data_IF_426831801869
#
_entry.id   IF_426831801869
#
_cell.length_a   1.000
_cell.length_b   1.000
_cell.length_c   1.000
_cell.angle_alpha   90.00
_cell.angle_beta   90.00
_cell.angle_gamma   90.00
#
_symmetry.space_group_name_H-M   'P 1'
#
loop_
_entity.id
_entity.type
_entity.pdbx_description
1 polymer ?
#
# COMPACT_ATOMS: atom_id res chain seq x y z
N UNK A 1 13.84 -61.02 9.15
CA UNK A 1 13.84 -59.99 9.55
C UNK A 1 12.47 -59.63 10.47
N UNK A 2 12.47 -59.89 11.92
CA UNK A 2 11.07 -60.08 12.64
C UNK A 2 10.04 -59.21 12.45
N UNK A 3 8.87 -59.21 12.02
CA UNK A 3 8.11 -58.04 12.05
C UNK A 3 8.01 -56.93 13.38
N UNK A 4 8.39 -57.27 14.68
CA UNK A 4 8.23 -56.55 15.37
C UNK A 4 9.88 -55.79 15.64
N UNK A 5 11.20 -56.21 14.95
CA UNK A 5 12.10 -54.95 14.55
C UNK A 5 11.72 -54.24 14.05
N UNK A 6 11.24 -54.19 13.16
CA UNK A 6 10.58 -53.35 12.28
C UNK A 6 9.90 -52.08 12.30
N UNK A 7 9.01 -52.36 13.52
CA UNK A 7 7.91 -51.69 14.18
C UNK A 7 8.53 -50.99 15.30
N UNK A 8 9.36 -51.42 15.76
CA UNK A 8 10.14 -50.59 17.06
C UNK A 8 10.90 -49.51 16.81
N UNK A 9 11.48 -49.65 15.66
CA UNK A 9 12.42 -48.16 15.14
C UNK A 9 11.45 -47.17 14.98
N UNK A 10 10.22 -47.56 14.37
CA UNK A 10 9.70 -45.95 13.58
C UNK A 10 8.98 -45.78 15.16
N UNK A 11 8.16 -46.24 15.98
CA UNK A 11 7.63 -46.11 17.02
C UNK A 11 8.68 -45.40 18.23
N UNK A 12 9.91 -45.93 18.29
CA UNK A 12 10.38 -45.12 18.77
C UNK A 12 10.69 -43.96 18.34
N UNK A 13 10.95 -43.41 17.04
CA UNK A 13 11.42 -42.55 16.42
C UNK A 13 10.36 -41.37 16.76
N UNK A 14 8.70 -41.76 16.54
CA UNK A 14 7.48 -40.98 16.22
C UNK A 14 7.46 -40.46 17.87
N UNK A 15 7.89 -41.84 19.02
CA UNK A 15 7.57 -41.20 20.40
C UNK A 15 8.39 -40.32 20.87
N UNK A 16 9.81 -39.64 20.53
CA UNK A 16 11.09 -39.10 20.65
C UNK A 16 10.37 -37.73 19.97
N UNK A 17 10.02 -37.76 18.70
CA UNK A 17 9.45 -36.94 18.16
C UNK A 17 8.65 -35.83 18.57
N UNK A 18 7.42 -36.64 19.38
CA UNK A 18 6.20 -36.36 19.80
C UNK A 18 6.96 -35.90 20.92
N UNK A 19 7.78 -36.31 22.21
CA UNK A 19 8.28 -35.90 23.27
C UNK A 19 9.24 -34.52 22.97
N UNK A 20 9.75 -34.53 21.97
CA UNK A 20 10.50 -33.49 21.54
C UNK A 20 9.67 -31.89 21.48
N UNK A 21 8.49 -32.51 20.31
CA UNK A 21 7.34 -31.73 19.94
C UNK A 21 7.19 -30.91 21.01
N UNK A 22 6.56 -31.79 22.71
CA UNK A 22 5.97 -31.30 23.40
C UNK A 22 6.73 -30.44 24.60
N UNK A 23 7.73 -30.85 24.57
CA UNK A 23 9.04 -30.25 25.26
C UNK A 23 9.13 -28.77 24.69
N UNK A 24 9.73 -28.49 23.19
CA UNK A 24 9.60 -27.57 22.53
C UNK A 24 8.06 -26.77 22.94
N UNK A 25 7.12 -27.33 22.93
CA UNK A 25 5.75 -26.62 23.16
C UNK A 25 5.23 -26.11 24.56
N UNK A 26 5.99 -26.83 25.39
CA UNK A 26 5.89 -26.63 27.22
C UNK A 26 7.17 -25.09 27.20
N UNK A 27 8.80 -25.40 26.84
CA UNK A 27 9.54 -24.13 26.69
C UNK A 27 8.93 -23.00 25.80
N UNK A 28 8.67 -23.45 24.84
CA UNK A 28 7.93 -22.06 24.20
C UNK A 28 6.85 -21.03 25.13
N UNK A 29 5.58 -22.23 25.43
CA UNK A 29 5.05 -21.09 26.39
C UNK A 29 5.81 -20.70 28.21
N UNK A 30 6.78 -21.33 28.63
CA UNK A 30 7.40 -20.34 29.45
C UNK A 30 8.58 -19.37 28.90
N UNK A 31 9.25 -19.56 28.26
CA UNK A 31 10.19 -18.94 27.89
C UNK A 31 9.72 -17.67 27.18
N UNK A 32 8.26 -17.83 26.38
CA UNK A 32 7.54 -16.26 25.29
C UNK A 32 6.69 -15.99 25.75
N UNK A 33 6.38 -16.50 27.33
CA UNK A 33 5.29 -16.00 28.37
C UNK A 33 5.68 -14.48 28.94
N UNK A 34 5.78 -13.13 28.39
CA UNK A 34 6.36 -11.89 29.74
C UNK A 34 4.80 -11.54 30.18
N UNK A 35 3.85 -12.18 30.24
CA UNK A 35 2.40 -11.77 31.22
C UNK A 35 2.10 -10.58 30.25
N UNK A 36 1.20 -9.93 31.53
CA UNK A 36 0.57 -8.72 31.01
C UNK A 36 1.54 -7.39 30.95
N UNK A 37 1.43 -6.85 29.61
CA UNK A 37 2.19 -5.67 29.38
C UNK A 37 1.49 -4.12 29.17
N UNK A 38 1.53 -3.53 29.84
CA UNK A 38 1.34 -2.22 29.51
C UNK A 38 1.95 -1.37 28.00
N UNK A 39 1.09 -0.62 26.85
CA UNK A 39 1.43 0.21 25.91
C UNK A 39 1.00 1.35 26.93
N UNK A 40 1.97 2.30 26.65
CA UNK A 40 1.27 3.88 26.61
C UNK A 40 1.50 4.47 25.31
N UNK A 41 0.47 5.34 24.45
CA UNK A 41 0.69 5.67 23.91
C UNK A 41 0.87 7.54 24.07
N UNK A 42 1.44 8.48 23.37
CA UNK A 42 1.89 10.06 23.66
C UNK A 42 1.55 10.22 24.85
N UNK A 43 2.25 9.60 25.85
CA UNK A 43 2.49 10.37 27.65
C UNK A 43 1.23 10.29 28.13
N UNK A 44 -0.08 8.96 27.95
CA UNK A 44 -1.37 8.56 28.31
C UNK A 44 -2.39 8.80 27.63
N UNK A 45 -2.50 9.19 26.48
CA UNK A 45 -3.10 9.91 25.61
C UNK A 45 -3.88 8.36 25.06
N UNK A 46 -4.01 7.11 24.98
CA UNK A 46 -4.18 5.82 25.61
C UNK A 46 -3.27 5.34 25.76
N UNK A 47 -4.15 4.29 26.51
CA UNK A 47 -2.94 3.00 27.51
C UNK A 47 -4.19 2.08 27.51
N UNK A 48 -3.38 0.95 27.20
CA UNK A 48 -4.34 -0.20 27.39
C UNK A 48 -2.72 -1.47 28.17
N UNK A 49 -3.61 -2.61 28.39
CA UNK A 49 -2.69 -3.91 29.15
C UNK A 49 -2.91 -4.76 27.80
N UNK A 50 -1.98 -5.52 27.72
CA UNK A 50 -2.06 -6.35 26.50
C UNK A 50 -1.08 -8.09 27.03
N UNK A 51 -1.55 -9.06 26.22
CA UNK A 51 -0.21 -10.20 26.25
C UNK A 51 1.03 -9.79 26.10
N UNK A 52 2.10 -10.03 26.24
CA UNK A 52 3.51 -9.78 26.14
C UNK A 52 3.85 -10.96 24.79
N UNK A 53 4.63 -10.91 24.28
CA UNK A 53 4.89 -11.78 23.24
C UNK A 53 4.80 -11.50 21.90
N UNK A 54 4.05 -11.01 21.60
CA UNK A 54 3.79 -11.05 19.90
C UNK A 54 4.81 -9.63 19.77
N UNK A 55 3.97 -9.32 18.41
CA UNK A 55 5.37 -7.72 17.81
C UNK A 55 4.07 -7.01 18.18
N UNK A 56 4.59 -5.51 18.16
CA UNK A 56 4.18 -4.51 18.27
C UNK A 56 3.08 -4.02 17.48
N UNK A 57 3.64 -4.51 16.28
CA UNK A 57 2.58 -3.73 15.17
C UNK A 57 1.31 -4.76 15.44
N UNK A 58 1.41 -5.95 15.40
CA UNK A 58 -0.04 -7.01 15.69
C UNK A 58 -0.79 -6.60 16.31
N UNK A 59 -0.32 -6.11 18.10
CA UNK A 59 -0.74 -5.81 19.00
C UNK A 59 -1.39 -4.70 18.96
N UNK A 60 -1.08 -3.29 18.30
CA UNK A 60 -1.31 -2.36 18.46
C UNK A 60 -2.50 -2.39 17.24
N UNK A 61 -2.46 -3.31 16.48
CA UNK A 61 -4.02 -3.58 15.78
C UNK A 61 -4.70 -4.09 16.12
N UNK A 62 -4.58 -5.52 17.29
CA UNK A 62 -5.46 -6.01 17.84
C UNK A 62 -6.26 -4.81 18.73
N UNK A 63 -5.71 -3.56 19.33
CA UNK A 63 -5.84 -2.70 20.05
C UNK A 63 -6.60 -1.69 19.61
N UNK A 64 -6.90 -1.90 18.17
CA UNK A 64 -7.86 -1.03 17.38
C UNK A 64 -6.68 0.51 17.11
N UNK A 65 -5.25 0.21 16.91
CA UNK A 65 -4.39 1.30 16.54
C UNK A 65 -3.59 1.24 15.19
N UNK A 66 -3.86 1.32 14.45
CA UNK A 66 -3.62 0.81 13.03
C UNK A 66 -2.22 2.00 12.29
N UNK A 67 -0.67 1.14 12.61
CA UNK A 67 0.27 1.51 12.15
C UNK A 67 0.34 1.10 10.26
N UNK A 68 0.91 2.30 9.70
CA UNK A 68 0.96 2.32 8.25
C UNK A 68 1.86 0.70 8.13
N UNK A 69 1.53 -0.09 7.06
CA UNK A 69 2.77 -1.24 6.91
C UNK A 69 2.25 -2.14 5.37
N UNK A 70 2.65 -1.67 4.59
CA UNK A 70 2.54 -2.00 2.89
C UNK A 70 2.85 -3.22 2.78
N UNK A 71 3.93 -4.07 3.35
CA UNK A 71 4.41 -5.31 3.47
C UNK A 71 3.77 -6.49 4.67
N UNK A 72 2.76 -5.61 5.59
CA UNK A 72 2.34 -6.80 6.68
C UNK A 72 2.77 -7.14 7.25
N UNK A 73 3.68 -6.62 7.64
CA UNK A 73 4.51 -6.39 8.94
C UNK A 73 5.54 -7.42 8.64
N UNK A 74 6.20 -7.71 7.38
CA UNK A 74 7.36 -8.54 6.76
C UNK A 74 8.61 -8.02 6.92
N UNK A 75 8.12 -6.61 7.97
CA UNK A 75 9.89 -5.72 7.79
C UNK A 75 10.84 -5.39 6.85
N UNK A 76 10.16 -5.78 5.41
CA UNK A 76 10.36 -5.32 3.50
C UNK A 76 9.94 -3.54 3.05
N UNK A 77 8.86 -3.16 3.86
CA UNK A 77 8.66 -1.59 3.34
C UNK A 77 9.29 -0.75 4.38
N UNK A 78 9.23 -0.66 5.16
CA UNK A 78 9.99 0.64 6.65
C UNK A 78 8.77 1.41 6.70
N UNK A 79 7.46 0.98 6.47
CA UNK A 79 6.33 2.05 6.58
C UNK A 79 5.80 2.00 8.72
N UNK A 80 6.11 1.25 9.10
CA UNK A 80 5.26 0.68 10.23
C UNK A 80 6.15 1.38 11.35
N UNK A 81 7.01 2.62 11.44
CA UNK A 81 7.45 3.56 11.90
C UNK A 81 6.69 3.77 13.24
N UNK A 82 7.63 3.43 14.84
CA UNK A 82 6.87 4.26 16.04
C UNK A 82 8.15 4.71 16.50
N UNK A 83 8.38 6.09 17.48
CA UNK A 83 9.41 6.32 18.23
C UNK A 83 8.54 5.44 19.78
N UNK A 84 9.65 5.16 20.23
CA UNK A 84 9.90 4.38 21.38
C UNK A 84 10.65 4.93 22.55
N UNK A 85 10.30 4.75 23.52
CA UNK A 85 10.83 5.72 24.65
C UNK A 85 11.49 4.75 25.74
N UNK A 86 10.65 3.47 25.82
CA UNK A 86 11.52 2.76 26.79
C UNK A 86 11.93 2.19 26.19
N UNK A 87 12.96 1.10 26.85
CA UNK A 87 14.40 -0.03 26.45
C UNK A 87 13.39 -1.13 26.12
N UNK A 88 13.45 -1.30 24.45
CA UNK A 88 12.88 -2.73 23.84
C UNK A 88 13.96 -3.47 23.25
N UNK A 89 15.14 -2.87 23.95
CA UNK A 89 16.57 -3.82 22.85
C UNK A 89 17.06 -2.83 21.98
N UNK A 90 17.60 -3.42 21.13
CA UNK A 90 19.06 -2.86 19.89
C UNK A 90 18.45 -2.81 18.67
N UNK A 91 18.36 -2.09 17.47
CA UNK A 91 18.12 -1.93 16.46
C UNK A 91 18.59 -3.28 16.02
N UNK A 92 17.47 -3.80 15.29
CA UNK A 92 17.63 -5.40 14.44
C UNK A 92 18.55 -4.72 12.77
N UNK A 93 19.51 -5.68 12.65
CA UNK A 93 19.71 -5.41 11.06
C UNK A 93 18.80 -5.04 10.05
N UNK A 94 17.71 -5.69 10.22
CA UNK A 94 16.66 -5.43 9.47
C UNK A 94 16.16 -4.05 9.28
N UNK A 95 15.72 -3.16 10.56
CA UNK A 95 15.52 -2.11 10.46
C UNK A 95 16.50 -0.93 9.77
N UNK A 96 17.48 -1.34 10.01
CA UNK A 96 18.64 -0.18 10.23
C UNK A 96 18.56 0.44 8.24
N UNK A 97 18.26 -0.55 7.72
CA UNK A 97 18.13 -0.05 6.16
C UNK A 97 16.96 1.13 5.76
N UNK A 98 15.95 0.95 6.76
CA UNK A 98 14.62 1.84 6.66
C UNK A 98 14.46 2.80 7.36
N UNK A 99 15.60 3.26 8.30
CA UNK A 99 16.03 4.91 9.30
C UNK A 99 17.14 5.10 9.17
N UNK A 100 16.48 6.74 8.99
CA UNK A 100 17.74 7.40 9.09
C UNK A 100 18.54 7.69 9.98
N UNK A 101 19.70 8.24 10.39
CA UNK A 101 20.72 8.76 11.15
C UNK A 101 19.82 9.32 12.65
N UNK A 102 18.73 10.38 12.20
CA UNK A 102 18.60 10.96 13.26
C UNK A 102 17.07 10.17 13.60
N UNK A 103 16.42 9.09 12.81
CA UNK A 103 15.69 8.13 13.13
C UNK A 103 16.20 7.33 14.61
N UNK A 104 17.50 6.69 14.21
CA UNK A 104 18.26 5.74 14.59
C UNK A 104 18.45 6.55 16.08
N UNK A 105 18.76 7.67 15.96
CA UNK A 105 19.23 8.55 17.55
C UNK A 105 18.42 8.68 18.05
N UNK A 106 16.70 9.03 17.55
CA UNK A 106 15.70 9.15 18.16
C UNK A 106 15.16 8.34 18.72
N UNK A 107 15.42 6.48 18.44
CA UNK A 107 15.07 5.38 18.90
C UNK A 107 13.70 5.08 17.68
N UNK A 108 13.68 5.68 16.62
CA UNK A 108 12.19 5.01 15.93
C UNK A 108 12.34 3.94 15.68
N UNK A 109 11.50 2.86 15.58
CA UNK A 109 11.60 1.86 15.47
C UNK A 109 10.51 1.42 14.19
N UNK A 110 10.72 0.26 13.78
CA UNK A 110 9.53 -0.94 13.17
C UNK A 110 9.04 -1.52 14.17
N UNK A 111 7.69 -1.36 14.05
CA UNK A 111 6.95 -1.93 15.01
C UNK A 111 6.62 -3.34 14.43
N UNK A 112 6.66 -3.61 13.81
CA UNK A 112 6.62 -5.10 13.11
C UNK A 112 7.83 -5.96 13.71
N UNK A 113 9.17 -5.17 14.09
CA UNK A 113 10.63 -5.97 14.56
C UNK A 113 10.03 -5.98 15.88
N UNK A 114 9.70 -5.20 16.98
CA UNK A 114 9.56 -5.11 17.91
C UNK A 114 8.87 -6.18 18.59
N UNK A 115 9.75 -6.97 19.64
CA UNK A 115 8.52 -7.62 20.49
C UNK A 115 8.19 -7.58 21.98
N UNK A 116 7.05 -7.08 22.31
CA UNK A 116 6.74 -6.62 23.44
C UNK A 116 7.25 -7.99 24.53
N UNK A 117 7.59 -7.38 25.43
CA UNK A 117 8.40 -7.89 26.61
C UNK A 117 8.16 -7.45 27.77
N UNK A 118 7.91 -6.43 27.94
CA UNK A 118 7.77 -5.33 29.26
C UNK A 118 6.45 -4.33 29.06
N UNK A 119 6.49 -3.46 29.51
CA UNK A 119 5.64 -2.06 29.47
C UNK A 119 6.44 -1.23 28.40
N UNK A 120 5.53 -0.95 27.29
CA UNK A 120 6.43 0.29 26.80
C UNK A 120 5.71 1.44 26.38
N UNK A 121 6.34 2.93 26.18
CA UNK A 121 6.35 3.92 25.60
C UNK A 121 6.31 4.03 24.41
N UNK A 122 5.35 4.49 23.22
CA UNK A 122 5.48 4.93 22.26
C UNK A 122 5.20 6.49 21.59
N UNK A 123 5.76 6.89 20.87
CA UNK A 123 5.31 8.18 20.48
C UNK A 123 4.70 7.60 18.83
N UNK A 124 2.93 8.33 18.29
CA UNK A 124 2.78 8.39 17.10
C UNK A 124 1.88 9.15 16.72
N UNK A 125 1.96 9.56 15.50
CA UNK A 125 1.22 10.85 14.72
C UNK A 125 -0.22 10.72 15.04
N UNK A 126 -1.17 11.68 15.57
CA UNK A 126 -2.53 12.15 16.05
C UNK A 126 -3.33 11.52 15.02
N UNK A 127 -3.01 11.86 13.75
CA UNK A 127 -3.52 10.98 12.21
C UNK A 127 -4.25 10.01 12.35
N UNK A 128 -3.19 8.72 12.94
CA UNK A 128 -3.22 7.70 12.98
C UNK A 128 -4.45 7.33 13.77
N UNK A 129 -4.97 7.93 14.82
CA UNK A 129 -5.90 7.52 15.68
C UNK A 129 -7.31 7.13 14.56
N UNK A 130 -7.44 7.91 13.67
CA UNK A 130 -8.31 8.40 12.84
C UNK A 130 -8.78 7.04 11.44
N UNK A 131 -7.51 6.19 11.77
CA UNK A 131 -7.60 5.34 10.90
C UNK A 131 -8.52 4.16 11.43
N UNK A 132 -9.92 3.79 11.00
CA UNK A 132 -10.41 2.52 11.09
C UNK A 132 -10.54 0.84 10.88
N UNK A 133 -11.23 0.46 10.92
CA UNK A 133 -11.42 -0.93 9.94
C UNK A 133 -12.68 -1.19 9.95
N UNK A 134 -12.65 -1.25 8.12
CA UNK A 134 -14.76 -1.27 8.13
C UNK A 134 -14.67 -2.79 7.88
N UNK A 135 -15.70 -3.32 8.07
CA UNK A 135 -16.48 -4.10 6.84
C UNK A 135 -17.06 -4.02 5.84
N UNK A 136 -17.15 -4.58 4.85
CA UNK A 136 -17.42 -4.32 3.22
C UNK A 136 -18.08 -4.93 2.60
N UNK A 137 -18.77 -5.17 1.93
CA UNK A 137 -19.52 -5.97 1.11
C UNK A 137 -18.79 -6.03 -0.75
N UNK A 138 -18.13 -6.76 -1.35
CA UNK A 138 -18.10 -6.89 -3.00
C UNK A 138 -19.05 -6.45 -3.50
N UNK A 139 -19.28 -5.46 -3.99
CA UNK A 139 -20.98 -4.93 -4.97
C UNK A 139 -20.44 -5.66 -6.70
N UNK A 140 -19.15 -5.13 -6.76
CA UNK A 140 -18.73 -5.39 -8.23
C UNK A 140 -17.41 -5.31 -8.56
N UNK A 141 -16.99 -6.54 -9.55
CA UNK A 141 -15.63 -6.65 -9.87
C UNK A 141 -15.65 -6.43 -11.17
N UNK A 142 -14.84 -6.13 -11.89
CA UNK A 142 -14.80 -5.41 -13.42
C UNK A 142 -13.17 -5.81 -13.80
N UNK A 143 -13.10 -7.07 -15.12
CA UNK A 143 -11.26 -6.82 -15.60
C UNK A 143 -11.42 -5.48 -16.47
N UNK A 144 -9.97 -4.72 -15.86
CA UNK A 144 -10.00 -3.60 -16.40
C UNK A 144 -8.78 -3.97 -17.60
N UNK A 145 -7.71 -5.11 -17.22
CA UNK A 145 -6.93 -5.75 -18.16
C UNK A 145 -6.97 -7.18 -17.66
N UNK A 146 -6.21 -7.64 -18.45
CA UNK A 146 -5.87 -9.57 -18.44
C UNK A 146 -5.16 -9.52 -16.60
N UNK A 147 -4.26 -8.30 -16.09
CA UNK A 147 -3.71 -8.91 -15.20
C UNK A 147 -4.41 -7.44 -13.63
N UNK A 148 -5.54 -6.70 -14.23
CA UNK A 148 -5.62 -5.81 -13.26
C UNK A 148 -7.39 -5.86 -13.15
N UNK A 149 -7.93 -6.40 -11.56
CA UNK A 149 -9.02 -6.14 -11.71
C UNK A 149 -9.62 -4.33 -10.69
N UNK A 150 -10.52 -3.98 -11.37
CA UNK A 150 -11.46 -3.09 -10.08
C UNK A 150 -12.42 -3.65 -9.62
N UNK A 151 -12.52 -3.58 -7.90
CA UNK A 151 -13.50 -3.91 -7.06
C UNK A 151 -13.68 -3.21 -5.88
N UNK A 152 -15.18 -2.75 -6.16
CA UNK A 152 -15.92 -2.20 -5.50
C UNK A 152 -16.57 -2.75 -4.56
N UNK A 153 -16.18 -2.19 -3.34
CA UNK A 153 -17.14 -2.08 -1.61
C UNK A 153 -17.75 -1.15 -1.41
N UNK A 154 -18.86 -1.82 -0.95
CA UNK A 154 -20.02 -1.06 -0.43
C UNK A 154 -19.49 -1.13 1.11
N UNK A 155 -19.29 -0.52 2.40
CA UNK A 155 -19.00 -0.53 3.38
C UNK A 155 -20.63 -0.73 4.38
N UNK A 156 -20.53 -1.44 5.52
CA UNK A 156 -21.14 -1.69 5.80
C UNK A 156 -21.73 -1.62 7.83
N UNK A 157 -20.57 -0.89 7.57
CA UNK A 157 -19.95 -0.79 9.53
C UNK A 157 -19.69 1.20 10.04
N UNK A 158 -19.89 2.10 8.81
CA UNK A 158 -19.31 3.18 8.86
C UNK A 158 -18.91 4.02 7.56
N UNK A 159 -18.73 5.14 7.84
CA UNK A 159 -18.27 6.05 6.89
C UNK A 159 -16.77 6.45 6.47
N UNK A 160 -16.05 6.53 5.60
CA UNK A 160 -14.64 6.41 5.57
C UNK A 160 -14.42 7.33 4.85
N UNK A 161 -13.93 8.95 5.54
CA UNK A 161 -13.51 9.57 5.16
C UNK A 161 -11.60 9.99 5.14
N UNK A 162 -11.68 10.12 3.58
CA UNK A 162 -10.25 10.11 3.32
C UNK A 162 -10.12 11.14 2.36
N UNK A 163 -8.93 11.74 1.77
CA UNK A 163 -8.28 12.26 0.84
C UNK A 163 -8.13 11.62 -0.47
N UNK A 164 -8.22 12.00 -1.42
CA UNK A 164 -8.00 11.89 -2.71
C UNK A 164 -6.45 11.16 -2.80
N UNK A 165 -6.03 10.49 -3.75
CA UNK A 165 -5.00 9.65 -3.17
C UNK A 165 -3.98 8.92 -2.34
N UNK A 166 -4.92 8.83 -1.11
CA UNK A 166 -4.23 8.06 0.00
C UNK A 166 -5.09 6.44 -0.54
N UNK A 167 -4.17 5.68 0.37
CA UNK A 167 -4.20 4.26 0.22
C UNK A 167 -5.13 3.42 1.50
N UNK A 168 -5.68 2.23 1.13
CA UNK A 168 -6.26 1.46 2.25
C UNK A 168 -5.74 0.16 2.37
N UNK A 169 -5.89 -0.69 3.28
CA UNK A 169 -5.20 -2.25 3.53
C UNK A 169 -6.64 -3.25 3.15
N UNK A 170 -6.77 -3.85 2.15
CA UNK A 170 -7.58 -5.34 2.01
C UNK A 170 -7.07 -6.07 2.78
N UNK A 171 -7.98 -6.73 3.74
CA UNK A 171 -7.66 -8.32 4.40
C UNK A 171 -8.25 -9.02 3.63
N UNK A 172 -7.70 -10.34 3.19
CA UNK A 172 -7.84 -11.55 2.88
C UNK A 172 -8.44 -12.70 4.11
N UNK A 173 -9.47 -13.41 3.84
CA UNK A 173 -9.38 -14.45 5.24
C UNK A 173 -8.39 -15.82 4.34
N UNK A 174 -8.05 -16.19 5.46
CA UNK A 174 -7.29 -17.75 5.05
C UNK A 174 -7.77 -18.57 4.61
N UNK A 175 -6.68 -19.00 2.95
CA UNK A 175 -6.97 -19.75 2.10
C UNK A 175 -6.15 -20.94 1.25
N UNK A 176 -6.53 -21.83 0.78
CA UNK A 176 -5.72 -22.73 0.18
C UNK A 176 -4.43 -23.11 1.29
N UNK A 177 -3.06 -22.71 0.97
CA UNK A 177 -2.01 -22.92 2.25
C UNK A 177 -1.99 -21.40 2.81
N UNK A 178 -2.70 -20.54 2.91
CA UNK A 178 -2.73 -19.32 4.15
C UNK A 178 -3.30 -19.75 4.55
N UNK A 179 -2.69 -19.89 6.34
CA UNK A 179 -3.23 -19.94 7.49
C UNK A 179 -3.95 -18.94 8.19
N UNK A 180 -3.39 -17.71 7.62
CA UNK A 180 -4.10 -16.12 7.76
C UNK A 180 -4.19 -15.12 7.18
N UNK A 181 -5.16 -14.56 8.01
CA UNK A 181 -5.40 -13.45 7.47
C UNK A 181 -4.57 -12.76 7.29
N UNK A 182 -4.61 -12.00 5.97
CA UNK A 182 -3.23 -11.45 5.23
C UNK A 182 -3.33 -10.14 4.91
N UNK A 183 -3.20 -9.24 4.89
CA UNK A 183 -3.49 -7.57 4.39
C UNK A 183 -2.13 -7.53 3.60
N UNK A 184 -2.91 -6.27 2.14
CA UNK A 184 -2.12 -5.47 1.59
C UNK A 184 -2.54 -3.81 1.44
N UNK A 185 -2.14 -3.02 1.09
CA UNK A 185 -1.63 -1.74 0.83
C UNK A 185 -2.44 -1.74 -0.29
N UNK A 186 -3.32 -0.99 -1.01
CA UNK A 186 -3.84 -0.56 -2.51
C UNK A 186 -4.14 0.61 -2.31
N UNK A 187 -4.19 1.94 -3.00
CA UNK A 187 -4.39 3.19 -3.55
C UNK A 187 -5.78 3.16 -3.43
N UNK A 188 -6.27 3.84 -2.92
CA UNK A 188 -8.24 3.76 -3.28
C UNK A 188 -8.26 4.81 -4.45
N UNK A 189 -9.23 4.12 -5.34
CA UNK A 189 -9.82 5.09 -6.96
C UNK A 189 -11.20 5.53 -6.80
N UNK A 190 -11.92 5.08 -5.75
CA UNK A 190 -12.74 5.92 -5.33
C UNK A 190 -12.78 7.80 -5.28
N UNK A 191 -13.85 8.22 -5.02
CA UNK A 191 -14.09 9.90 -5.27
C UNK A 191 -14.51 10.06 -3.17
N UNK A 192 -13.87 10.76 -2.88
CA UNK A 192 -13.88 10.89 -1.20
C UNK A 192 -15.08 11.27 -0.81
N UNK A 193 -15.77 12.19 -1.86
CA UNK A 193 -17.40 12.16 -1.36
C UNK A 193 -18.35 10.70 -1.55
N UNK A 194 -18.16 9.59 -1.89
CA UNK A 194 -18.70 8.80 -2.05
C UNK A 194 -18.50 7.94 -0.15
N UNK A 195 -18.66 8.68 1.12
CA UNK A 195 -17.93 7.66 2.36
C UNK A 195 -18.95 6.66 2.27
N UNK A 196 -19.58 5.91 1.54
CA UNK A 196 -20.26 4.29 1.40
C UNK A 196 -19.58 3.37 0.95
N UNK A 197 -18.72 4.28 0.18
CA UNK A 197 -18.19 3.15 -1.03
C UNK A 197 -16.75 3.30 -0.82
N UNK A 198 -15.70 1.89 -1.08
CA UNK A 198 -14.28 1.94 -1.32
C UNK A 198 -14.13 1.36 -2.94
N UNK A 199 -13.42 1.91 -3.85
CA UNK A 199 -12.66 1.21 -4.62
C UNK A 199 -11.33 0.87 -5.15
N UNK A 200 -10.83 0.03 -5.68
CA UNK A 200 -9.39 -0.47 -5.68
C UNK A 200 -8.67 -0.79 -7.09
N UNK A 201 -8.02 -0.44 -8.08
CA UNK A 201 -7.53 -1.19 -8.88
C UNK A 201 -6.43 -2.21 -8.59
N UNK A 202 -6.69 -3.82 -8.47
CA UNK A 202 -5.61 -4.71 -7.96
C UNK A 202 -4.94 -5.47 -9.30
N UNK A 203 -3.93 -4.95 -9.12
CA UNK A 203 -3.24 -5.86 -10.53
C UNK A 203 -2.29 -7.56 -9.51
N UNK A 204 -2.93 -8.63 -10.47
CA UNK A 204 -2.24 -9.61 -10.24
C UNK A 204 -0.85 -10.08 -10.16
N UNK A 205 -0.16 -10.14 -8.60
CA UNK A 205 1.01 -10.23 -8.51
C UNK A 205 1.56 -11.89 -8.50
N UNK A 206 2.23 -12.41 -9.38
CA UNK A 206 2.58 -13.99 -9.62
C UNK A 206 2.92 -14.32 -8.26
N UNK A 207 1.95 -14.98 -7.19
CA UNK A 207 2.70 -16.00 -5.79
C UNK A 207 2.05 -14.78 -4.70
N UNK A 208 1.31 -13.81 -5.22
CA UNK A 208 0.80 -12.33 -4.12
C UNK A 208 -0.41 -13.10 -3.86
N UNK A 209 -0.23 -13.67 -2.11
CA UNK A 209 -1.29 -14.19 -1.42
C UNK A 209 -2.77 -13.16 -1.86
N UNK A 210 -3.02 -11.64 -1.30
CA UNK A 210 -3.95 -10.92 -1.33
C UNK A 210 -4.59 -10.78 -2.92
N UNK A 211 -3.45 -10.68 -3.87
CA UNK A 211 -3.54 -10.29 -5.36
C UNK A 211 -4.38 -11.21 -6.52
N UNK A 212 -3.88 -13.19 -5.73
CA UNK A 212 -4.25 -14.34 -5.99
C UNK A 212 -5.77 -14.49 -5.76
N UNK A 213 -5.73 -14.26 -3.78
CA UNK A 213 -7.44 -14.17 -3.50
C UNK A 213 -8.12 -13.60 -3.96
N UNK A 214 -7.69 -12.29 -4.47
CA UNK A 214 -8.93 -11.35 -5.37
C UNK A 214 -8.72 -11.50 -6.99
N UNK A 215 -8.28 -11.69 -7.53
CA UNK A 215 -8.47 -12.77 -9.46
C UNK A 215 -9.01 -14.27 -9.14
N UNK A 216 -8.82 -14.72 -8.05
CA UNK A 216 -9.29 -16.19 -8.54
C UNK A 216 -10.44 -16.68 -7.71
N UNK A 217 -10.43 -15.93 -5.94
CA UNK A 217 -11.20 -16.89 -5.39
C UNK A 217 -12.22 -15.51 -4.88
N UNK A 218 -12.21 -14.44 -4.53
CA UNK A 218 -12.89 -13.16 -4.83
C UNK A 218 -14.34 -12.72 -5.87
N UNK A 219 -15.77 -12.91 -5.12
CA UNK A 219 -16.89 -12.73 -5.36
C UNK A 219 -17.75 -11.87 -5.33
N UNK A 220 -18.92 -11.58 -6.07
CA UNK A 220 -19.68 -10.48 -5.95
C UNK A 220 -20.73 -10.63 -4.98
N UNK A 221 -20.99 -10.24 -3.43
CA UNK A 221 -21.38 -10.82 -2.26
C UNK A 221 -21.10 -10.53 -1.09
N UNK A 222 -19.35 -11.21 -1.61
CA UNK A 222 -18.60 -11.37 -0.23
C UNK A 222 -17.98 -10.37 0.40
N UNK A 223 -18.36 -10.62 1.95
CA UNK A 223 -17.71 -9.57 2.72
C UNK A 223 -16.13 -9.64 2.75
N UNK A 224 -15.17 -8.52 3.14
CA UNK A 224 -13.69 -8.17 3.23
C UNK A 224 -13.60 -7.50 4.25
N UNK A 225 -12.97 -6.90 4.74
CA UNK A 225 -12.34 -6.45 5.88
C UNK A 225 -11.56 -5.43 4.46
N UNK A 226 -11.27 -3.74 5.50
CA UNK A 226 -11.07 -2.69 4.65
C UNK A 226 -10.27 -1.95 5.70
N UNK A 227 -9.05 -1.37 5.71
CA UNK A 227 -8.45 -0.65 6.96
C UNK A 227 -7.84 0.89 6.55
N UNK A 228 -8.38 1.61 6.91
CA UNK A 228 -8.40 2.86 5.93
C UNK A 228 -8.33 4.00 6.73
N UNK A 229 -8.12 4.99 6.50
CA UNK A 229 -7.00 5.83 5.27
C UNK A 229 -5.65 6.01 5.88
N UNK A 230 -5.07 5.48 4.69
CA UNK A 230 -3.50 5.46 5.17
C UNK A 230 -2.89 6.01 4.05
N UNK A 231 -1.59 6.96 4.28
CA UNK A 231 -0.24 7.66 3.48
C UNK A 231 -0.93 8.65 3.39
N UNK A 232 0.51 9.86 2.69
CA UNK A 232 0.51 11.33 2.35
C UNK A 232 0.12 11.85 1.05
N UNK A 233 0.32 10.83 0.22
CA UNK A 233 -0.31 11.04 -1.40
C UNK A 233 -1.29 11.69 -1.67
N UNK A 234 -1.17 12.79 -1.37
CA UNK A 234 -2.47 13.49 -2.25
C UNK A 234 -2.12 15.16 -1.98
N UNK A 235 -2.64 15.67 -3.04
CA UNK A 235 -2.61 16.62 -3.63
C UNK A 235 -2.39 18.09 -3.20
N UNK A 236 -1.56 18.77 -3.08
CA UNK A 236 -1.26 19.95 -2.37
C UNK A 236 -1.75 21.37 -3.02
N UNK A 237 -2.02 22.21 -1.87
CA UNK A 237 -3.22 23.61 -2.21
C UNK A 237 -2.23 24.68 -2.99
N UNK A 238 -1.37 23.71 -4.04
CA UNK A 238 -0.94 25.03 -4.61
C UNK A 238 -1.08 25.40 -6.12
N UNK A 239 -0.57 26.66 -6.41
CA UNK A 239 -1.03 26.79 -8.20
C UNK A 239 0.32 26.33 -9.35
N UNK A 240 1.27 25.53 -8.45
CA UNK A 240 2.06 24.89 -9.92
C UNK A 240 1.38 23.42 -10.85
N UNK A 241 1.83 24.06 -11.71
CA UNK A 241 1.58 22.74 -12.55
C UNK A 241 1.81 21.24 -11.93
N UNK A 242 1.19 20.52 -12.47
CA UNK A 242 1.09 18.97 -11.53
C UNK A 242 1.44 18.22 -13.21
N UNK A 243 2.56 17.51 -13.03
CA UNK A 243 3.22 16.85 -13.50
C UNK A 243 2.68 15.18 -12.98
N UNK A 244 1.81 14.38 -13.37
CA UNK A 244 1.57 13.04 -12.78
C UNK A 244 1.70 12.14 -13.64
N UNK A 245 2.53 11.03 -13.10
CA UNK A 245 2.74 10.03 -14.26
C UNK A 245 2.25 8.50 -13.58
N UNK A 246 1.13 7.76 -14.01
CA UNK A 246 1.06 6.49 -13.77
C UNK A 246 1.51 5.17 -14.52
N UNK A 247 1.12 3.79 -14.33
CA UNK A 247 2.09 2.34 -14.80
C UNK A 247 0.92 1.15 -14.00
N UNK A 248 0.29 0.96 -14.86
CA UNK A 248 -0.64 -0.04 -14.78
C UNK A 248 -1.77 0.11 -13.58
N UNK A 249 -1.94 -0.05 -12.23
CA UNK A 249 -2.67 0.28 -10.97
C UNK A 249 -2.50 1.13 -10.08
N UNK A 250 -1.11 1.88 -10.29
CA UNK A 250 -0.80 3.18 -10.49
C UNK A 250 -1.90 4.30 -10.58
N UNK A 251 -2.95 4.05 -11.65
CA UNK A 251 -3.64 4.61 -11.79
C UNK A 251 -4.50 5.13 -10.86
N UNK A 252 -4.92 4.05 -10.08
CA UNK A 252 -5.82 4.46 -8.83
C UNK A 252 -5.96 5.12 -8.22
N UNK A 253 -4.79 6.28 -7.69
CA UNK A 253 -5.15 7.26 -6.72
C UNK A 253 -5.24 8.73 -7.73
N UNK A 254 -4.94 8.73 -9.07
CA UNK A 254 -5.09 9.68 -10.09
C UNK A 254 -6.29 9.62 -10.69
N UNK A 255 -7.09 8.34 -10.48
CA UNK A 255 -9.04 8.46 -10.80
C UNK A 255 -9.41 8.99 -10.22
N UNK A 256 -9.14 8.83 -8.59
CA UNK A 256 -9.53 9.62 -7.29
C UNK A 256 -9.04 10.38 -7.47
N UNK A 257 -7.92 11.47 -7.80
CA UNK A 257 -7.97 13.02 -7.75
C UNK A 257 -8.79 13.77 -8.64
N UNK A 258 -8.42 13.11 -9.77
CA UNK A 258 -9.13 13.90 -11.11
C UNK A 258 -10.70 13.52 -10.84
N UNK A 259 -11.38 12.66 -10.37
CA UNK A 259 -13.30 12.54 -10.19
C UNK A 259 -13.40 13.78 -8.86
N UNK A 260 -12.26 13.78 -8.06
CA UNK A 260 -12.39 14.86 -6.48
C UNK A 260 -12.38 16.34 -7.22
N UNK A 261 -11.36 16.34 -8.61
CA UNK A 261 -11.37 17.98 -9.01
C UNK A 261 -12.54 18.13 -9.76
N UNK A 262 -13.54 17.18 -10.39
CA UNK A 262 -14.31 17.12 -11.23
C UNK A 262 -15.71 17.46 -10.73
N UNK A 263 -15.83 16.75 -9.18
CA UNK A 263 -16.88 17.01 -8.26
C UNK A 263 -16.42 18.29 -7.58
N UNK A 264 -15.52 19.19 -7.35
CA UNK A 264 -15.82 20.36 -7.09
C UNK A 264 -15.39 21.67 -7.88
N UNK A 265 -15.10 21.34 -9.20
CA UNK A 265 -15.05 22.30 -10.50
C UNK A 265 -13.76 22.63 -10.06
N UNK A 266 -12.77 21.90 -9.87
CA UNK A 266 -11.08 22.40 -9.85
C UNK A 266 -10.16 22.02 -10.53
N UNK A 267 -11.11 21.62 -11.52
CA UNK A 267 -10.10 20.94 -12.92
C UNK A 267 -9.26 21.91 -13.79
N UNK A 268 -9.31 23.11 -13.86
CA UNK A 268 -9.03 24.25 -14.40
C UNK A 268 -8.98 24.99 -13.62
N UNK A 269 -8.18 24.69 -12.45
CA UNK A 269 -7.36 25.61 -11.87
C UNK A 269 -6.09 25.72 -12.15
N UNK A 270 -5.43 24.94 -12.33
CA UNK A 270 -4.23 24.73 -13.17
C UNK A 270 -3.67 23.73 -14.14
N UNK A 271 -2.68 24.04 -14.35
CA UNK A 271 -2.17 22.90 -15.84
C UNK A 271 -1.99 21.63 -15.36
N UNK A 272 -2.58 20.14 -15.57
CA UNK A 272 -2.61 18.78 -15.52
C UNK A 272 -2.08 17.94 -16.29
N UNK A 273 -0.64 17.73 -16.10
CA UNK A 273 -0.24 16.45 -16.78
C UNK A 273 0.06 15.19 -16.74
N UNK A 274 -0.93 14.84 -17.35
CA UNK A 274 -0.88 13.12 -16.68
C UNK A 274 -0.30 12.20 -17.97
N UNK A 275 0.62 11.76 -17.85
CA UNK A 275 1.40 10.84 -18.14
C UNK A 275 1.42 9.29 -17.71
N UNK A 276 0.30 8.40 -18.52
CA UNK A 276 0.16 7.28 -18.16
C UNK A 276 1.02 6.34 -19.57
N UNK A 277 1.88 4.91 -18.83
CA UNK A 277 2.58 4.54 -19.50
C UNK A 277 2.18 2.56 -19.62
N UNK A 278 2.21 2.02 -20.69
CA UNK A 278 1.73 0.45 -20.37
C UNK A 278 2.96 0.41 -21.84
N UNK A 279 2.43 -1.32 -21.78
CA UNK A 279 3.18 -2.55 -22.57
C UNK A 279 2.80 -2.03 -23.87
N UNK A 280 1.92 -2.41 -24.25
CA UNK A 280 0.78 -2.36 -25.14
C UNK A 280 -0.45 -1.72 -24.83
N UNK A 281 -1.80 -1.78 -25.95
CA UNK A 281 -2.75 -0.97 -26.22
C UNK A 281 -3.56 -1.93 -24.92
N UNK A 282 -3.84 -3.29 -24.98
CA UNK A 282 -3.92 -4.32 -24.16
C UNK A 282 -4.19 -3.93 -22.32
N UNK A 283 -2.83 -3.07 -22.31
CA UNK A 283 -2.74 -2.85 -21.02
C UNK A 283 -3.09 -1.66 -20.05
N UNK A 284 -3.80 -0.23 -21.51
CA UNK A 284 -4.34 0.76 -21.17
C UNK A 284 -5.79 0.39 -20.94
N UNK A 285 -6.14 0.98 -19.67
CA UNK A 285 -7.66 1.52 -19.44
C UNK A 285 -8.50 2.49 -19.41
N UNK A 286 -9.43 2.81 -18.85
CA UNK A 286 -10.07 3.97 -19.57
C UNK A 286 -9.61 5.15 -19.61
N UNK A 287 -9.35 5.02 -21.11
CA UNK A 287 -8.75 5.40 -22.57
C UNK A 287 -10.49 6.46 -22.41
N UNK A 288 -10.96 6.07 -23.10
CA UNK A 288 -12.60 6.74 -22.72
C UNK A 288 -12.62 7.76 -22.10
N UNK A 289 -12.74 7.62 -20.77
CA UNK A 289 -13.31 8.54 -19.69
C UNK A 289 -11.71 9.49 -19.62
N UNK A 290 -11.10 9.53 -19.99
CA UNK A 290 -9.67 10.18 -19.63
C UNK A 290 -9.55 11.10 -21.09
N UNK A 291 -10.00 10.43 -22.17
CA UNK A 291 -10.20 11.24 -23.35
C UNK A 291 -11.53 12.27 -22.98
N UNK A 292 -12.48 12.08 -22.88
CA UNK A 292 -13.63 12.81 -22.22
C UNK A 292 -13.40 14.01 -21.36
N UNK A 293 -12.64 13.52 -20.07
CA UNK A 293 -11.88 15.00 -19.12
C UNK A 293 -10.82 16.14 -20.18
N UNK A 294 -10.30 15.63 -21.04
CA UNK A 294 -9.12 16.29 -21.89
C UNK A 294 -9.76 17.22 -22.69
N UNK A 295 -11.02 16.00 -23.33
CA UNK A 295 -12.48 17.24 -24.49
C UNK A 295 -12.75 18.54 -23.49
N UNK A 296 -13.05 17.97 -22.16
CA UNK A 296 -14.08 18.98 -21.43
C UNK A 296 -12.97 19.88 -20.46
N UNK A 297 -11.99 19.58 -20.27
CA UNK A 297 -11.28 20.72 -19.44
C UNK A 297 -9.91 21.03 -20.12
N UNK A 298 -9.69 22.24 -20.49
CA UNK A 298 -8.55 22.77 -21.38
C UNK A 298 -7.17 22.69 -20.30
N UNK A 299 -7.15 22.56 -19.33
CA UNK A 299 -5.92 22.16 -18.77
C UNK A 299 -5.82 21.01 -18.31
N UNK A 300 -6.72 20.03 -18.86
CA UNK A 300 -5.96 18.44 -18.44
C UNK A 300 -5.60 18.33 -19.59
N UNK A 301 -4.32 17.72 -19.61
CA UNK A 301 -3.32 16.77 -20.81
C UNK A 301 -3.28 15.65 -20.88
N UNK A 302 -3.38 14.53 -21.43
CA UNK A 302 -3.63 13.25 -21.34
C UNK A 302 -3.43 12.38 -22.20
N UNK A 303 -1.98 12.07 -21.53
CA UNK A 303 -0.76 11.54 -22.44
C UNK A 303 -0.06 9.90 -22.16
N UNK A 304 -1.00 9.46 -23.28
CA UNK A 304 -1.01 7.63 -22.76
C UNK A 304 0.20 7.23 -23.78
N UNK A 305 0.98 6.39 -23.22
CA UNK A 305 2.14 6.24 -24.18
C UNK A 305 2.25 4.11 -23.95
N UNK A 306 2.97 3.88 -25.16
CA UNK A 306 2.92 2.43 -25.25
C UNK A 306 4.66 2.19 -25.78
N UNK A 307 5.37 1.53 -24.73
CA UNK A 307 6.55 1.20 -25.01
C UNK A 307 6.89 0.08 -26.24
N UNK A 308 6.17 -1.11 -26.12
CA UNK A 308 6.15 -2.30 -27.17
C UNK A 308 4.52 -2.51 -27.83
N UNK A 309 4.53 -1.36 -28.35
CA UNK A 309 3.25 -1.20 -29.71
C UNK A 309 2.76 -2.04 -30.60
N UNK A 310 1.78 -2.56 -30.73
CA UNK A 310 1.81 -3.85 -31.57
C UNK A 310 1.27 -3.17 -32.69
N UNK A 311 1.73 -4.16 -34.00
CA UNK A 311 1.32 -3.36 -35.50
C UNK A 311 -0.40 -3.31 -35.67
N UNK A 312 -0.70 -3.91 -34.69
CA UNK A 312 -2.41 -4.26 -34.82
C UNK A 312 -3.31 -3.05 -34.17
N UNK A 313 -2.58 -2.58 -32.52
CA UNK A 313 -3.31 -1.92 -32.26
C UNK A 313 -3.43 -0.54 -32.82
N UNK A 314 -3.10 -0.09 -33.66
CA UNK A 314 -3.21 0.95 -34.83
C UNK A 314 -2.33 2.08 -33.53
N UNK A 315 -2.25 2.32 -32.90
CA UNK A 315 -1.53 3.51 -31.96
C UNK A 315 -1.17 4.39 -32.54
N UNK A 316 -1.91 5.33 -32.69
CA UNK A 316 -1.44 7.28 -33.35
C UNK A 316 -0.90 8.07 -31.85
N UNK A 317 -1.04 7.83 -30.46
CA UNK A 317 -0.46 8.06 -29.21
C UNK A 317 1.30 8.05 -29.10
N UNK A 318 1.79 8.45 -28.25
CA UNK A 318 2.96 8.47 -27.60
C UNK A 318 3.68 6.96 -27.52
N UNK A 319 5.18 6.79 -27.77
CA UNK A 319 5.73 5.89 -28.36
C UNK A 319 7.10 6.02 -26.90
N UNK A 320 7.48 4.69 -27.03
CA UNK A 320 8.92 4.71 -25.64
C UNK A 320 8.52 4.77 -24.42
N UNK A 321 9.54 4.70 -23.59
CA UNK A 321 9.28 4.82 -22.16
C UNK A 321 8.92 5.74 -22.05
N UNK A 322 7.84 5.37 -20.77
CA UNK A 322 6.95 6.76 -20.09
C UNK A 322 7.96 7.92 -19.57
N UNK A 323 9.32 7.79 -19.10
CA UNK A 323 10.44 8.27 -18.64
C UNK A 323 10.79 9.02 -20.03
N UNK A 324 11.27 8.62 -21.57
CA UNK A 324 11.12 9.35 -22.47
C UNK A 324 10.32 10.62 -23.31
N UNK A 325 9.26 9.55 -22.68
CA UNK A 325 7.99 10.47 -23.65
C UNK A 325 8.19 11.82 -22.20
N UNK A 326 8.11 11.74 -21.17
CA UNK A 326 8.03 12.54 -19.80
C UNK A 326 9.32 13.32 -20.02
N UNK A 327 9.89 13.05 -20.26
CA UNK A 327 11.38 14.05 -20.71
C UNK A 327 11.37 14.85 -21.62
N UNK A 328 10.63 14.00 -22.82
CA UNK A 328 10.28 15.39 -23.98
C UNK A 328 9.63 15.95 -23.80
N UNK A 329 8.48 16.14 -22.81
CA UNK A 329 7.76 17.23 -22.92
C UNK A 329 7.77 18.07 -21.92
N UNK A 330 8.50 17.55 -21.21
CA UNK A 330 9.48 18.93 -19.71
C UNK A 330 10.17 19.22 -20.19
N UNK A 331 11.12 18.90 -21.49
CA UNK A 331 11.83 20.00 -22.51
C UNK A 331 11.10 20.94 -23.18
N UNK A 332 10.04 20.75 -24.11
CA UNK A 332 9.78 21.23 -25.52
C UNK A 332 8.43 21.72 -25.34
N UNK A 333 7.69 21.53 -23.85
CA UNK A 333 6.08 21.57 -24.07
C UNK A 333 5.53 22.25 -23.06
N UNK A 334 5.96 21.56 -21.69
CA UNK A 334 5.52 22.01 -20.41
C UNK A 334 6.35 23.21 -20.10
N UNK A 335 5.79 24.68 -20.24
CA UNK A 335 5.76 25.64 -19.41
C UNK A 335 7.39 25.71 -18.24
N UNK A 336 8.22 26.25 -18.65
CA UNK A 336 9.38 26.14 -17.30
C UNK A 336 9.36 27.98 -16.69
N UNK A 337 8.37 28.74 -16.65
CA UNK A 337 8.11 29.65 -16.26
C UNK A 337 7.06 29.14 -15.03
N UNK A 338 6.26 28.03 -14.73
CA UNK A 338 5.84 28.15 -13.97
C UNK A 338 6.09 27.03 -13.14
N UNK A 339 6.01 27.13 -11.90
CA UNK A 339 6.29 26.35 -10.66
C UNK A 339 5.67 24.77 -11.19
N UNK A 340 6.32 23.37 -11.09
CA UNK A 340 5.69 22.44 -11.34
C UNK A 340 6.12 21.28 -9.66
N UNK A 341 5.00 20.33 -9.54
CA UNK A 341 4.81 19.65 -8.50
C UNK A 341 4.43 18.02 -9.64
N UNK A 342 5.61 16.91 -9.02
CA UNK A 342 5.68 15.74 -9.60
C UNK A 342 4.45 14.52 -8.78
N UNK A 343 3.48 14.24 -9.47
CA UNK A 343 2.82 13.40 -8.49
C UNK A 343 2.99 12.01 -9.36
N UNK A 344 3.40 10.73 -8.73
CA UNK A 344 3.74 9.55 -9.58
C UNK A 344 3.49 8.27 -8.51
N UNK A 345 2.88 7.63 -9.29
CA UNK A 345 2.19 6.43 -8.72
C UNK A 345 2.67 4.77 -9.88
N UNK A 346 3.28 4.21 -8.90
CA UNK A 346 3.33 2.68 -10.07
C UNK A 346 4.47 1.68 -9.02
N UNK A 347 5.27 0.89 -10.28
CA UNK A 347 6.01 0.21 -9.96
C UNK A 347 7.40 0.79 -9.68
N UNK A 348 8.14 0.54 -8.62
CA UNK A 348 9.33 1.01 -8.22
C UNK A 348 10.43 1.51 -9.27
N UNK A 349 10.97 0.65 -10.21
CA UNK A 349 11.46 0.99 -11.07
C UNK A 349 11.26 1.92 -12.49
N UNK A 350 9.92 2.59 -12.31
CA UNK A 350 9.47 3.55 -13.23
C UNK A 350 9.43 4.70 -12.34
N UNK A 351 9.56 4.55 -11.35
CA UNK A 351 9.28 6.11 -10.76
C UNK A 351 10.34 6.32 -10.22
N UNK A 352 11.55 5.85 -10.04
CA UNK A 352 12.98 6.21 -9.39
C UNK A 352 13.44 6.79 -11.29
N UNK A 353 13.27 6.37 -11.99
CA UNK A 353 13.41 6.88 -13.45
C UNK A 353 12.64 7.79 -14.24
N UNK A 354 11.60 7.96 -13.45
CA UNK A 354 10.87 9.05 -13.61
C UNK A 354 11.10 10.60 -12.61
N UNK A 355 11.03 10.11 -11.38
CA UNK A 355 12.18 11.04 -10.69
C UNK A 355 13.18 11.62 -10.72
N UNK A 356 14.02 10.53 -11.33
CA UNK A 356 15.97 11.29 -12.08
C UNK A 356 15.24 12.21 -12.93
N UNK A 357 14.72 12.32 -13.90
CA UNK A 357 14.08 13.10 -15.11
C UNK A 357 13.51 13.96 -14.59
N UNK A 358 12.79 14.14 -13.48
CA UNK A 358 11.99 15.53 -13.23
C UNK A 358 13.40 16.17 -12.30
N UNK A 359 14.06 15.22 -11.62
CA UNK A 359 15.43 16.24 -10.90
C UNK A 359 16.04 17.05 -12.15
N UNK A 360 16.53 16.20 -13.52
CA UNK A 360 17.11 16.79 -13.92
C UNK A 360 16.74 17.82 -14.95
N UNK A 361 15.24 18.05 -15.00
CA UNK A 361 14.10 19.11 -15.13
C UNK A 361 14.48 20.36 -14.17
N UNK A 362 15.53 20.40 -13.33
CA UNK A 362 15.06 21.57 -12.36
C UNK A 362 13.76 21.31 -10.96
N UNK A 363 13.11 20.05 -10.89
CA UNK A 363 11.97 20.02 -10.17
C UNK A 363 12.55 19.84 -8.73
N UNK A 364 12.25 20.60 -7.59
CA UNK A 364 12.92 20.33 -6.57
C UNK A 364 12.69 18.98 -5.82
N UNK A 365 13.28 18.10 -5.50
CA UNK A 365 12.72 16.58 -4.87
C UNK A 365 11.68 16.67 -3.40
N UNK A 366 11.54 18.14 -2.89
CA UNK A 366 10.37 18.31 -1.57
C UNK A 366 9.02 18.49 -2.75
N UNK A 367 8.75 18.74 -4.20
CA UNK A 367 8.07 18.64 -4.47
C UNK A 367 8.23 17.67 -5.61
N UNK A 368 8.45 16.63 -5.22
CA UNK A 368 8.04 15.10 -6.23
C UNK A 368 7.06 14.11 -4.83
N UNK A 369 6.28 13.87 -5.25
CA UNK A 369 5.86 13.14 -4.36
C UNK A 369 5.38 11.68 -4.89
N UNK A 370 5.48 10.87 -4.22
CA UNK A 370 5.56 9.72 -4.97
C UNK A 370 4.67 8.36 -3.80
N UNK A 371 3.70 7.15 -4.83
CA UNK A 371 3.46 5.61 -3.63
C UNK A 371 3.97 5.08 -4.39
N UNK A 372 5.22 3.89 -3.89
CA UNK A 372 5.66 3.02 -4.74
C UNK A 372 5.04 1.69 -4.23
N UNK A 373 4.81 1.22 -5.16
CA UNK A 373 4.14 -0.38 -4.86
C UNK A 373 5.37 -1.59 -4.46
N UNK A 374 5.11 -1.73 -3.27
CA UNK A 374 6.34 -2.88 -2.90
C UNK A 374 6.07 -4.14 -3.18
#
# INVERSE_FOLDING_TARGET
>A
MDLATVLVAPAALSAISAALAILISLTDKVVNNYGEVAIDINGGSRSFKVNGGANMLVTLAESGIFIPSACGGRGSCGECKVKVNSDVGPHLPTEIPYLTNEQLEENVRLSCQVKLKGDVEIEIPEYLFKIEQYEGVVERIRDLTHDIKEVYFRLTDGALDFKAGQYGQIEVPPYGKVKEPTQRAYSMSSVPSDTNHVEFLVRLVPGGIVTTYVHEHLQEGKKMKVIAPFGDFYVRDTEAQMICVAGGSGMAPFKSIFYDFVEHGTMDKRDIWYFFGARTKKDLFYLDELNELQEKYERFHFIPALSEPEESDNWDGATGLITEVLDEYLRNTISTETEKEGYLCGSPGMLDACMAVMRERDMAEEKIYFDKFA
#
